data_IF_892070872487
#
_entry.id   IF_892070872487
#
_cell.length_a   1.000
_cell.length_b   1.000
_cell.length_c   1.000
_cell.angle_alpha   90.00
_cell.angle_beta   90.00
_cell.angle_gamma   90.00
#
_symmetry.space_group_name_H-M   'P 1'
#
loop_
_entity.id
_entity.type
_entity.pdbx_description
1 polymer ?
#
# COMPACT_ATOMS: atom_id res chain seq x y z
N UNK A 1 4.62 -19.97 1.33
CA UNK A 1 4.81 -19.14 2.45
C UNK A 1 6.60 -17.98 2.68
N UNK A 2 6.83 -17.57 1.89
CA UNK A 2 8.13 -16.83 1.51
C UNK A 2 8.53 -15.97 2.92
N UNK A 3 10.30 -16.71 3.04
CA UNK A 3 10.57 -15.69 4.37
C UNK A 3 11.40 -14.85 3.80
N UNK A 4 11.69 -13.52 4.68
CA UNK A 4 12.54 -12.56 3.93
C UNK A 4 13.02 -11.93 5.17
N UNK A 5 14.06 -11.28 5.10
CA UNK A 5 14.81 -10.58 6.33
C UNK A 5 14.05 -9.54 6.45
N UNK A 6 14.12 -9.02 7.98
CA UNK A 6 13.29 -7.51 8.67
C UNK A 6 14.63 -6.76 7.72
N UNK A 7 15.50 -6.60 7.60
CA UNK A 7 16.85 -5.43 6.76
C UNK A 7 15.95 -5.71 5.81
N UNK A 8 16.22 -6.56 4.92
CA UNK A 8 15.79 -6.34 3.52
C UNK A 8 14.18 -5.55 2.86
N UNK A 9 13.00 -6.20 3.56
CA UNK A 9 11.86 -6.02 4.21
C UNK A 9 11.63 -4.19 4.24
N UNK A 10 12.78 -3.24 5.43
CA UNK A 10 12.98 -2.51 5.72
C UNK A 10 13.47 -1.33 4.59
N UNK A 11 14.57 -1.99 3.72
CA UNK A 11 14.97 -1.29 2.52
C UNK A 11 14.53 -0.83 1.81
N UNK A 12 13.72 -2.29 1.09
CA UNK A 12 12.82 -2.28 0.14
C UNK A 12 11.38 -1.14 0.26
N UNK A 13 10.82 -1.11 1.35
CA UNK A 13 9.70 -0.04 1.83
C UNK A 13 10.55 1.16 1.92
N UNK A 14 11.78 1.40 2.78
CA UNK A 14 12.54 2.32 2.56
C UNK A 14 12.49 3.25 1.18
N UNK A 15 12.92 2.69 -0.12
CA UNK A 15 13.64 2.54 -1.12
C UNK A 15 12.13 3.09 -1.92
N UNK A 16 10.94 2.13 -1.49
CA UNK A 16 9.56 2.65 -2.23
C UNK A 16 8.91 3.77 -1.88
N UNK A 17 9.71 4.47 -0.46
CA UNK A 17 8.83 5.75 -0.24
C UNK A 17 9.36 6.90 -0.87
N UNK A 18 10.63 6.35 -0.91
CA UNK A 18 11.77 7.72 -1.39
C UNK A 18 11.35 7.81 -3.04
N UNK A 19 11.04 6.55 -3.34
CA UNK A 19 10.55 6.97 -5.24
C UNK A 19 9.04 7.77 -5.28
N UNK A 20 8.06 7.43 -4.23
CA UNK A 20 7.05 7.95 -4.36
C UNK A 20 6.86 9.68 -4.19
N UNK A 21 7.41 9.87 -3.02
CA UNK A 21 8.11 11.07 -2.75
C UNK A 21 8.84 11.99 -3.70
N UNK A 22 9.66 11.22 -4.38
CA UNK A 22 10.72 11.66 -5.83
C UNK A 22 9.99 11.56 -6.83
N UNK A 23 8.55 11.40 -7.30
CA UNK A 23 7.92 10.69 -8.21
C UNK A 23 8.34 10.26 -9.10
N UNK A 24 9.94 9.31 -8.73
CA UNK A 24 10.66 8.53 -9.49
C UNK A 24 10.16 6.98 -9.93
N UNK A 25 9.42 6.99 -10.91
CA UNK A 25 8.72 5.60 -11.69
C UNK A 25 9.72 4.86 -11.46
N UNK A 26 11.00 4.64 -12.16
CA UNK A 26 11.99 4.11 -12.40
C UNK A 26 12.21 3.29 -10.37
N UNK A 27 12.46 3.71 -10.00
CA UNK A 27 12.82 3.55 -8.55
C UNK A 27 11.85 2.80 -7.96
N UNK A 28 10.26 3.12 -8.05
CA UNK A 28 9.18 2.56 -7.47
C UNK A 28 8.97 1.40 -7.62
N UNK A 29 8.97 1.24 -9.18
CA UNK A 29 8.92 -0.17 -10.15
C UNK A 29 9.96 -0.98 -9.85
N UNK A 30 11.14 -0.70 -9.38
CA UNK A 30 12.51 -1.68 -9.10
C UNK A 30 12.15 -2.24 -7.48
N UNK A 31 11.17 -1.70 -6.75
CA UNK A 31 10.49 -2.50 -5.45
C UNK A 31 10.11 -3.38 -5.75
N UNK A 32 8.97 -3.28 -6.87
CA UNK A 32 7.85 -4.30 -7.07
C UNK A 32 7.68 -5.51 -8.24
N UNK A 33 7.32 -6.65 -8.11
CA UNK A 33 7.08 -7.49 -8.73
C UNK A 33 6.51 -6.34 -10.42
N UNK A 34 6.42 -7.26 -11.28
CA UNK A 34 5.82 -6.77 -12.18
C UNK A 34 4.24 -6.73 -12.06
N UNK A 35 3.72 -8.01 -11.60
CA UNK A 35 1.95 -8.20 -11.20
C UNK A 35 1.69 -7.21 -9.80
N UNK A 36 2.37 -6.81 -9.12
CA UNK A 36 2.26 -6.61 -7.38
C UNK A 36 0.86 -5.14 -7.91
N UNK A 37 -0.05 -5.77 -6.87
CA UNK A 37 -0.99 -5.07 -6.88
C UNK A 37 -1.36 -4.07 -5.37
N UNK A 38 -1.27 -3.11 -5.34
CA UNK A 38 -1.98 -2.21 -4.86
C UNK A 38 -3.65 -2.17 -4.62
N UNK A 39 -3.92 -2.46 -3.20
CA UNK A 39 -5.27 -1.98 -2.96
C UNK A 39 -5.70 -1.04 -1.62
N UNK A 40 -6.73 -0.30 -1.91
CA UNK A 40 -7.35 0.34 -1.23
C UNK A 40 -8.47 0.15 -0.70
N UNK A 41 -8.74 0.90 0.60
CA UNK A 41 -10.81 0.60 1.00
C UNK A 41 -11.46 0.88 -0.34
N UNK A 42 -12.73 0.33 -0.18
CA UNK A 42 -14.03 0.46 -1.30
C UNK A 42 -14.44 1.99 -0.80
N UNK A 43 -14.68 2.02 -1.80
CA UNK A 43 -14.99 3.79 -2.17
C UNK A 43 -13.91 5.09 -1.69
N UNK A 44 -12.73 4.89 -1.51
CA UNK A 44 -11.55 5.22 -2.43
C UNK A 44 -11.33 6.12 -3.19
N UNK A 45 -10.52 7.10 -3.57
CA UNK A 45 -11.11 7.95 -4.91
C UNK A 45 -10.28 6.98 -6.22
N UNK A 46 -9.24 5.89 -5.40
CA UNK A 46 -8.56 5.39 -6.59
C UNK A 46 -8.48 4.16 -6.25
N UNK A 47 -8.25 2.71 -7.07
CA UNK A 47 -7.77 1.39 -6.86
C UNK A 47 -8.65 0.33 -7.02
N UNK A 48 -8.45 -0.56 -7.19
CA UNK A 48 -6.94 -0.87 -7.16
C UNK A 48 -5.93 -0.59 -7.85
N UNK A 49 -4.41 -0.25 -7.64
CA UNK A 49 -3.66 -0.22 -8.99
C UNK A 49 -3.21 -1.83 -8.94
N UNK A 50 -3.61 -1.95 -10.60
CA UNK A 50 -2.75 -3.68 -10.84
C UNK A 50 -1.65 -3.13 -11.83
N UNK A 51 -0.61 -3.94 -11.01
CA UNK A 51 0.71 -3.57 -11.91
C UNK A 51 1.54 -2.67 -11.42
N UNK A 52 3.18 -2.92 -11.52
CA UNK A 52 4.04 -1.98 -10.68
C UNK A 52 4.02 -0.79 -10.97
N UNK A 53 3.68 -1.06 -13.09
CA UNK A 53 3.41 0.28 -13.72
C UNK A 53 2.19 1.32 -12.92
N UNK A 54 1.19 0.40 -12.63
CA UNK A 54 -0.02 1.36 -12.55
C UNK A 54 0.26 2.04 -11.15
N UNK A 55 0.44 1.33 -9.84
CA UNK A 55 1.62 1.75 -8.83
C UNK A 55 2.12 3.20 -9.29
N UNK A 56 3.03 3.01 -9.87
CA UNK A 56 4.37 3.62 -10.01
C UNK A 56 3.35 5.33 -10.40
N UNK A 57 2.78 4.94 -11.33
CA UNK A 57 2.01 6.00 -12.31
C UNK A 57 0.84 6.66 -10.87
N UNK A 58 0.14 5.89 -10.73
CA UNK A 58 -1.08 6.29 -9.67
C UNK A 58 -0.16 7.40 -8.36
N UNK A 59 1.17 6.88 -7.80
CA UNK A 59 1.83 7.77 -7.00
C UNK A 59 2.43 9.32 -7.84
N UNK A 60 2.81 9.21 -8.83
CA UNK A 60 3.27 10.07 -9.58
C UNK A 60 2.02 11.46 -9.89
N UNK A 61 0.90 10.78 -10.45
CA UNK A 61 -0.51 11.42 -10.60
C UNK A 61 -0.67 12.41 -9.09
N UNK A 62 -0.47 11.56 -7.98
CA UNK A 62 -0.91 11.96 -6.84
C UNK A 62 -0.16 13.07 -6.46
N UNK A 63 1.04 12.87 -6.48
CA UNK A 63 2.08 13.86 -6.30
C UNK A 63 1.56 15.10 -7.15
N UNK A 64 1.87 15.33 -9.12
CA UNK A 64 0.80 16.66 -9.25
C UNK A 64 0.12 16.75 -9.20
N UNK A 65 -1.00 16.15 -8.70
CA UNK A 65 -2.73 16.56 -8.07
C UNK A 65 -2.42 17.03 -6.66
N UNK A 66 -1.62 16.43 -5.56
CA UNK A 66 -2.39 16.86 -4.15
C UNK A 66 -1.17 17.44 -3.62
N UNK A 67 0.46 17.24 -4.38
CA UNK A 67 1.16 17.03 -3.89
C UNK A 67 1.87 16.27 -2.39
N UNK A 68 1.61 15.20 -3.22
CA UNK A 68 1.40 13.89 -1.84
C UNK A 68 3.04 13.97 -1.43
N UNK A 69 3.13 13.99 -0.26
CA UNK A 69 4.14 13.66 0.87
C UNK A 69 4.26 12.48 1.73
N UNK A 70 4.72 11.04 1.74
CA UNK A 70 4.45 10.47 2.85
C UNK A 70 5.36 9.97 3.59
N UNK A 71 5.25 9.98 5.16
CA UNK A 71 5.78 9.52 6.34
C UNK A 71 5.96 8.05 6.82
N UNK A 72 7.03 7.19 7.22
CA UNK A 72 6.81 6.25 7.52
C UNK A 72 6.61 6.80 9.28
N UNK A 73 5.81 5.53 9.63
CA UNK A 73 5.99 6.31 11.22
C UNK A 73 6.11 5.11 12.17
N UNK A 74 6.09 3.96 11.88
CA UNK A 74 6.22 3.28 12.29
C UNK A 74 6.14 1.80 11.19
N UNK A 75 7.37 0.98 11.67
CA UNK A 75 7.05 -0.40 10.83
C UNK A 75 7.25 -1.38 12.03
N UNK A 76 6.74 -3.18 11.23
CA UNK A 76 6.47 -3.92 12.43
C UNK A 76 6.99 -5.36 11.23
N UNK A 77 7.63 -6.41 11.06
CA UNK A 77 8.04 -7.29 10.38
C UNK A 77 7.50 -9.04 10.69
N UNK A 78 6.94 -9.58 10.10
CA UNK A 78 6.82 -11.01 9.96
C UNK A 78 7.53 -11.63 9.03
N UNK A 79 9.40 -12.18 9.27
CA UNK A 79 10.54 -12.88 8.45
C UNK A 79 9.91 -13.96 8.02
N UNK A 80 8.90 -15.22 8.57
CA UNK A 80 8.85 -16.07 8.49
C UNK A 80 7.76 -16.12 7.15
N UNK A 81 6.56 -15.16 7.48
CA UNK A 81 5.51 -15.06 6.49
C UNK A 81 5.89 -14.09 5.14
N UNK A 82 7.16 -13.32 5.32
CA UNK A 82 7.83 -12.63 4.62
C UNK A 82 6.50 -11.41 4.39
N UNK A 83 6.08 -10.54 4.85
CA UNK A 83 5.52 -9.69 5.28
C UNK A 83 5.50 -8.31 6.75
N UNK A 84 5.19 -7.32 5.98
CA UNK A 84 5.85 -6.30 6.86
C UNK A 84 4.29 -5.30 6.85
N UNK A 85 4.06 -5.13 8.01
CA UNK A 85 3.24 -3.58 8.07
C UNK A 85 3.87 -2.30 8.90
N UNK A 86 3.05 -1.15 8.32
CA UNK A 86 4.01 0.14 8.57
C UNK A 86 2.45 0.93 9.26
N UNK A 87 2.63 2.04 9.68
CA UNK A 87 1.92 3.22 9.72
C UNK A 87 2.62 4.21 9.15
N UNK A 88 1.78 5.18 8.47
CA UNK A 88 2.22 5.89 7.30
C UNK A 88 1.31 7.68 7.39
N UNK A 89 1.75 8.15 7.44
CA UNK A 89 1.35 9.70 6.98
C UNK A 89 1.21 9.89 5.40
N UNK A 90 0.16 10.56 4.90
CA UNK A 90 0.17 11.22 3.29
C UNK A 90 -0.68 12.33 3.78
N UNK A 91 0.57 13.15 4.14
CA UNK A 91 0.19 14.71 3.36
C UNK A 91 -0.18 14.74 2.21
N UNK A 92 -1.13 15.41 1.99
CA UNK A 92 -1.86 16.38 0.47
C UNK A 92 -1.61 17.74 1.01
N UNK A 93 0.09 18.16 0.54
CA UNK A 93 0.17 20.17 0.65
C UNK A 93 -0.18 20.93 -0.14
N UNK A 94 -0.95 20.39 -1.48
CA UNK A 94 -1.55 21.76 -1.67
C UNK A 94 -2.86 21.85 -1.32
N UNK A 95 -3.53 21.00 -0.51
CA UNK A 95 -4.96 20.59 0.11
C UNK A 95 -4.46 21.50 1.61
N UNK A 96 -3.36 21.29 1.88
CA UNK A 96 -3.46 21.61 3.37
C UNK A 96 -3.41 20.47 4.57
N UNK A 97 -4.26 19.24 3.85
CA UNK A 97 -4.89 17.95 4.70
C UNK A 97 -3.72 17.30 4.86
N UNK A 98 -4.12 16.05 5.35
CA UNK A 98 -3.13 15.03 5.76
C UNK A 98 -4.08 13.60 5.67
N UNK A 99 -4.11 12.45 5.78
CA UNK A 99 -4.63 11.20 5.95
C UNK A 99 -3.24 10.21 6.71
N UNK A 100 -3.78 9.53 7.85
CA UNK A 100 -2.90 8.37 8.39
C UNK A 100 -3.49 6.94 8.35
N UNK A 101 -3.14 5.93 8.10
CA UNK A 101 -3.48 4.75 8.16
C UNK A 101 -2.26 3.71 8.10
N UNK A 102 -2.46 2.16 8.23
CA UNK A 102 -2.05 1.58 8.13
C UNK A 102 -1.49 0.82 6.69
N UNK A 103 -0.48 0.06 6.39
CA UNK A 103 -0.25 -0.57 5.00
C UNK A 103 -0.08 -2.16 5.26
N UNK A 104 0.06 -3.06 4.95
CA UNK A 104 0.31 -4.33 4.96
C UNK A 104 1.05 -4.35 3.29
N UNK A 105 2.49 -5.50 3.26
CA UNK A 105 2.89 -5.57 2.39
C UNK A 105 2.95 -6.94 2.65
N UNK A 106 3.40 -7.68 1.02
CA UNK A 106 3.66 -8.93 1.09
C UNK A 106 4.88 -8.95 -0.17
N UNK A 107 6.07 -9.86 0.27
CA UNK A 107 6.98 -10.17 -0.71
C UNK A 107 7.65 -11.39 -1.10
N UNK A 108 7.69 -11.60 -2.36
CA UNK A 108 8.06 -12.74 -3.21
C UNK A 108 9.62 -12.93 -2.45
N UNK A 109 10.34 -14.72 -3.24
CA UNK A 109 11.75 -14.85 -3.04
C UNK A 109 12.78 -13.88 -3.21
N UNK A 110 12.53 -12.62 -4.06
CA UNK A 110 13.32 -11.73 -4.39
C UNK A 110 13.47 -10.54 -3.54
N UNK A 111 12.31 -10.47 -2.70
CA UNK A 111 12.50 -9.35 -1.71
C UNK A 111 11.72 -7.96 -2.69
N UNK A 112 11.20 -8.81 -3.42
CA UNK A 112 10.16 -7.89 -4.14
C UNK A 112 8.88 -7.78 -3.81
N UNK A 113 8.22 -6.32 -3.81
CA UNK A 113 7.15 -6.30 -3.37
C UNK A 113 5.75 -7.06 -4.23
N UNK A 114 5.04 -7.75 -3.68
CA UNK A 114 3.69 -8.63 -4.53
C UNK A 114 2.66 -8.04 -4.25
N UNK A 115 2.18 -6.97 -3.09
CA UNK A 115 0.71 -6.98 -2.74
C UNK A 115 1.09 -5.71 -1.57
N UNK A 116 0.07 -4.68 -1.66
CA UNK A 116 0.03 -3.95 -0.94
C UNK A 116 -1.38 -3.63 -0.26
N UNK A 117 -2.10 -3.87 0.96
CA UNK A 117 -3.11 -3.70 1.39
C UNK A 117 -3.25 -2.46 2.40
N UNK A 118 -3.60 -1.37 1.87
CA UNK A 118 -3.94 0.50 2.54
C UNK A 118 -5.08 0.09 3.21
N UNK A 119 -4.92 0.30 4.85
CA UNK A 119 -6.19 0.45 5.24
C UNK A 119 -5.85 2.03 5.71
N UNK A 120 -7.03 2.56 5.61
CA UNK A 120 -7.29 3.87 6.27
C UNK A 120 -9.00 4.36 6.92
N UNK A 121 -9.02 5.49 7.27
CA UNK A 121 -10.49 5.83 7.16
C UNK A 121 -10.98 6.69 6.04
N UNK A 122 -11.84 6.23 5.29
CA UNK A 122 -12.84 6.56 4.61
C UNK A 122 -14.26 7.52 5.12
N UNK A 123 -14.46 8.63 4.84
CA UNK A 123 -15.61 9.49 5.12
C UNK A 123 -16.97 8.76 4.67
N UNK A 124 -17.55 8.19 5.69
CA UNK A 124 -18.68 7.12 4.92
C UNK A 124 -19.63 7.75 4.08
N UNK A 125 -19.60 7.48 2.83
CA UNK A 125 -20.40 8.19 2.02
C UNK A 125 -22.12 7.64 2.08
N UNK A 126 -21.94 6.00 2.59
CA UNK A 126 -23.08 5.21 2.74
C UNK A 126 -23.24 4.77 4.08
N UNK A 127 -23.69 4.78 5.36
CA UNK A 127 -23.31 3.74 6.30
C UNK A 127 -23.78 2.60 6.56
N UNK A 128 -24.41 1.71 5.00
CA UNK A 128 -24.70 0.48 5.01
C UNK A 128 -23.28 0.10 3.93
N UNK A 129 -22.23 0.47 3.67
CA UNK A 129 -21.27 0.36 2.83
C UNK A 129 -20.34 -0.39 3.91
N UNK A 130 -19.95 -2.02 3.63
CA UNK A 130 -18.83 -2.86 4.17
C UNK A 130 -17.32 -2.01 3.80
N UNK A 131 -16.86 -1.97 5.21
CA UNK A 131 -15.49 -1.17 4.83
C UNK A 131 -14.51 -2.22 4.72
N UNK A 132 -14.23 -2.70 3.87
CA UNK A 132 -13.23 -3.62 2.89
C UNK A 132 -12.80 -2.86 1.87
N UNK A 133 -11.56 -3.96 1.58
CA UNK A 133 -10.69 -3.15 0.14
C UNK A 133 -11.39 -3.31 -0.98
N UNK A 134 -11.35 -3.05 -1.47
CA UNK A 134 -11.50 -3.09 -3.36
C UNK A 134 -11.42 -4.02 -4.20
N UNK A 135 -12.04 -4.62 -4.97
CA UNK A 135 -11.45 -5.70 -5.36
C UNK A 135 -10.32 -6.96 -4.97
N UNK A 136 -10.54 -6.95 -3.08
CA UNK A 136 -10.07 -8.04 -2.88
C UNK A 136 -10.84 -8.89 -2.47
N UNK A 137 -10.31 -10.36 -2.71
CA UNK A 137 -11.56 -11.49 -2.68
C UNK A 137 -10.68 -11.91 -0.99
N UNK A 138 -12.12 -11.84 0.10
CA UNK A 138 -11.86 -12.30 1.14
C UNK A 138 -12.11 -13.42 1.01
N UNK A 139 -13.33 -13.88 0.51
CA UNK A 139 -13.51 -15.62 0.71
C UNK A 139 -12.56 -16.56 -0.09
N UNK A 140 -11.72 -16.29 -1.08
CA UNK A 140 -11.01 -16.97 -1.68
C UNK A 140 -9.87 -16.68 -0.83
N UNK A 141 -9.47 -15.93 0.12
CA UNK A 141 -8.30 -16.03 0.92
C UNK A 141 -8.34 -16.28 2.52
N UNK A 142 -9.40 -16.70 2.77
CA UNK A 142 -9.80 -17.55 3.63
C UNK A 142 -10.21 -16.32 4.95
N UNK A 143 -10.57 -15.27 4.71
CA UNK A 143 -11.32 -14.27 5.66
C UNK A 143 -12.22 -14.61 6.33
N UNK A 144 -12.78 -14.45 7.45
CA UNK A 144 -13.86 -14.21 7.86
C UNK A 144 -15.18 -12.98 7.63
N UNK A 145 -15.95 -14.10 6.97
CA UNK A 145 -17.11 -12.94 6.02
C UNK A 145 -18.33 -12.66 6.91
N UNK A 146 -18.66 -13.14 8.06
CA UNK A 146 -19.62 -13.40 9.14
C UNK A 146 -18.79 -13.74 10.23
N UNK A 147 -20.07 -13.28 11.59
CA UNK A 147 -19.90 -13.85 13.14
C UNK A 147 -20.06 -15.19 12.98
N UNK A 148 -18.82 -16.23 13.67
CA UNK A 148 -18.74 -17.16 14.38
C UNK A 148 -20.36 -17.43 15.80
#
# INVERSE_FOLDING_TARGET
MTRQSRERMKEVITTYFQGCNESNVGKIMACCAPEAVHYFPAGAPQGPFIGAASIAQGWKDSVARVGSRWSIDRMAFDELAGEAIIEWTHYKTKLGTYLRGDEWYRFNDEGLITEIRAYYACPPTNPSVTHQLGGFDYVARGYSTAPS
#
